data_IF_325164933386
#
_entry.id   IF_325164933386
#
_cell.length_a   1.000
_cell.length_b   1.000
_cell.length_c   1.000
_cell.angle_alpha   90.00
_cell.angle_beta   90.00
_cell.angle_gamma   90.00
#
_symmetry.space_group_name_H-M   'P 1'
#
loop_
_entity.id
_entity.type
_entity.pdbx_description
1 polymer ?
#
# COMPACT_ATOMS: atom_id res chain seq x y z
N UNK A 1 -14.61 10.66 -42.62
CA UNK A 1 -13.11 10.56 -42.61
C UNK A 1 -12.37 10.35 -41.28
N UNK A 2 -11.84 9.39 -41.29
CA UNK A 2 -11.23 8.52 -40.63
C UNK A 2 -11.75 8.71 -38.86
N UNK A 3 -12.26 8.18 -37.97
CA UNK A 3 -11.96 8.37 -36.67
C UNK A 3 -10.68 7.65 -36.20
N UNK A 4 -10.03 8.24 -35.47
CA UNK A 4 -8.47 8.35 -34.70
C UNK A 4 -8.85 7.90 -33.10
N UNK A 5 -9.42 6.49 -32.86
CA UNK A 5 -8.89 5.78 -31.56
C UNK A 5 -7.70 5.97 -31.33
N UNK A 6 -7.73 6.88 -29.90
CA UNK A 6 -6.34 7.15 -29.16
C UNK A 6 -7.06 6.24 -27.97
N UNK A 7 -6.46 5.09 -27.65
CA UNK A 7 -6.62 4.41 -27.05
C UNK A 7 -5.25 5.16 -25.70
N UNK A 8 -6.51 5.87 -24.81
CA UNK A 8 -5.77 5.88 -23.25
C UNK A 8 -6.36 4.93 -22.56
N UNK A 9 -5.14 4.64 -22.43
CA UNK A 9 -4.47 3.38 -21.50
C UNK A 9 -4.55 3.82 -20.29
N UNK A 10 -5.79 4.26 -19.27
CA UNK A 10 -5.94 4.14 -17.84
C UNK A 10 -5.02 3.40 -17.16
N UNK A 11 -4.08 3.49 -16.69
CA UNK A 11 -3.54 2.38 -15.85
C UNK A 11 -4.62 2.78 -14.68
N UNK A 12 -5.46 2.15 -14.39
CA UNK A 12 -6.20 1.77 -13.41
C UNK A 12 -5.21 1.10 -12.74
N UNK A 13 -4.51 1.24 -11.48
CA UNK A 13 -4.06 0.45 -10.40
C UNK A 13 -5.32 -0.07 -9.67
N UNK A 14 -6.09 -0.75 -10.19
CA UNK A 14 -7.36 -1.33 -9.68
C UNK A 14 -6.44 -1.90 -8.50
N UNK A 15 -7.15 -1.58 -7.05
CA UNK A 15 -7.17 -2.36 -5.97
C UNK A 15 -6.92 -3.55 -6.15
N UNK A 16 -6.13 -4.54 -5.97
CA UNK A 16 -6.30 -6.29 -6.48
C UNK A 16 -7.21 -6.61 -6.25
N UNK A 17 -8.08 -7.13 -7.26
CA UNK A 17 -8.83 -7.66 -7.13
C UNK A 17 -8.88 -8.98 -5.73
N UNK A 18 -10.05 -8.67 -5.39
CA UNK A 18 -10.50 -9.62 -4.06
C UNK A 18 -10.61 -10.57 -4.71
N UNK A 19 -10.26 -12.03 -5.49
CA UNK A 19 -10.51 -13.03 -5.26
C UNK A 19 -10.51 -14.03 -4.15
N UNK A 20 -11.72 -13.65 -3.44
CA UNK A 20 -12.54 -14.70 -2.53
C UNK A 20 -13.31 -15.46 -3.26
N UNK A 21 -13.01 -17.20 -3.46
CA UNK A 21 -13.65 -18.10 -3.40
C UNK A 21 -14.51 -18.25 -4.35
N UNK A 22 -14.65 -18.98 -5.43
CA UNK A 22 -14.22 -20.33 -5.65
C UNK A 22 -13.80 -21.33 -5.44
N UNK A 23 -13.66 -22.36 -5.28
CA UNK A 23 -13.11 -23.57 -5.56
C UNK A 23 -12.93 -24.53 -7.02
N UNK A 24 -12.24 -24.87 -6.75
CA UNK A 24 -11.42 -26.13 -7.71
C UNK A 24 -12.08 -27.43 -6.69
N UNK A 25 -12.89 -27.98 -7.83
CA UNK A 25 -14.00 -29.06 -6.94
C UNK A 25 -13.27 -30.38 -7.59
N UNK A 26 -12.76 -31.23 -6.61
CA UNK A 26 -11.95 -32.34 -6.62
C UNK A 26 -11.35 -32.31 -5.30
N UNK A 27 -11.88 -33.49 -4.15
CA UNK A 27 -12.56 -34.59 -4.23
C UNK A 27 -13.06 -34.73 -2.84
N UNK A 28 -14.00 -35.17 -2.78
CA UNK A 28 -15.27 -35.98 -1.38
C UNK A 28 -14.55 -35.73 0.03
N UNK A 29 -15.16 -35.04 0.69
CA UNK A 29 -14.34 -35.69 2.43
C UNK A 29 -14.08 -36.70 2.76
N UNK A 30 -13.15 -37.45 2.60
CA UNK A 30 -12.28 -38.35 2.44
C UNK A 30 -10.73 -37.83 2.67
N UNK A 31 -10.47 -38.15 3.75
CA UNK A 31 -8.88 -39.28 3.72
C UNK A 31 -7.13 -37.94 3.38
N UNK A 32 -7.10 -36.70 3.31
CA UNK A 32 -6.09 -35.89 2.76
C UNK A 32 -5.25 -36.04 4.32
N UNK A 33 -4.03 -36.67 4.11
CA UNK A 33 -2.88 -36.98 5.39
C UNK A 33 -2.18 -36.19 5.51
N UNK A 34 -2.14 -35.25 4.56
CA UNK A 34 -0.75 -34.25 4.33
C UNK A 34 -1.30 -32.95 5.05
N UNK A 35 -0.11 -32.77 5.84
CA UNK A 35 -0.19 -31.22 6.05
C UNK A 35 -0.92 -30.10 5.42
N UNK A 36 -1.43 -29.14 5.61
CA UNK A 36 -1.47 -27.99 5.28
C UNK A 36 -1.23 -26.68 5.55
N UNK A 37 -1.04 -25.92 4.86
CA UNK A 37 -1.07 -24.51 5.26
C UNK A 37 -1.33 -23.76 3.91
N UNK A 38 -2.35 -22.68 4.07
CA UNK A 38 -3.22 -22.23 2.83
C UNK A 38 -2.47 -20.21 3.15
N UNK A 39 -1.80 -19.58 2.81
CA UNK A 39 -1.61 -18.09 2.56
C UNK A 39 -2.46 -17.40 2.64
N UNK A 40 -3.26 -16.29 3.11
CA UNK A 40 -4.28 -15.28 2.58
C UNK A 40 -3.36 -13.71 2.75
N UNK A 41 -3.49 -12.81 2.19
CA UNK A 41 -2.84 -11.67 2.46
C UNK A 41 -4.32 -10.56 2.33
N UNK A 42 -3.98 -9.76 3.64
CA UNK A 42 -4.84 -8.74 4.26
C UNK A 42 -3.98 -7.44 4.12
N UNK A 43 -4.70 -5.80 3.86
CA UNK A 43 -4.17 -4.82 4.08
C UNK A 43 -3.96 -4.41 5.57
N UNK A 44 -2.91 -4.41 6.21
CA UNK A 44 -2.28 -4.61 7.73
C UNK A 44 -3.77 -3.36 8.20
N UNK A 45 -3.95 -3.25 9.15
CA UNK A 45 -4.61 -2.49 10.25
C UNK A 45 -3.28 -1.35 10.78
N UNK A 46 -4.20 -0.13 10.93
CA UNK A 46 -2.86 1.12 11.47
C UNK A 46 -3.07 0.45 12.95
N UNK A 47 -1.29 1.11 13.14
CA UNK A 47 -0.56 1.75 12.42
C UNK A 47 0.11 1.29 11.34
N UNK A 48 0.18 0.34 10.87
CA UNK A 48 1.21 -0.53 9.90
C UNK A 48 0.87 0.18 8.45
N UNK A 49 2.18 0.67 7.73
CA UNK A 49 1.76 0.85 6.26
C UNK A 49 1.70 0.08 5.29
N UNK A 50 0.63 -0.22 4.79
CA UNK A 50 0.11 -0.55 3.56
C UNK A 50 1.06 -0.36 2.02
N UNK A 51 2.33 0.00 2.82
CA UNK A 51 2.78 0.48 1.32
C UNK A 51 3.71 -0.33 1.13
N UNK A 52 4.07 -1.17 2.78
CA UNK A 52 5.20 -2.00 2.70
C UNK A 52 5.16 -2.98 3.57
N UNK A 53 4.35 -3.07 4.53
CA UNK A 53 3.29 -3.85 5.76
C UNK A 53 2.32 -4.72 4.93
N UNK A 54 2.30 -6.06 5.24
CA UNK A 54 1.37 -6.47 4.87
C UNK A 54 0.86 -7.48 6.37
N UNK A 55 -0.65 -7.91 6.19
CA UNK A 55 -0.94 -8.92 7.08
C UNK A 55 -0.92 -10.15 6.34
N UNK A 56 -0.65 -11.07 6.71
CA UNK A 56 -1.16 -13.08 6.30
C UNK A 56 -1.40 -13.35 7.22
N UNK A 57 -2.97 -13.96 6.90
CA UNK A 57 -3.13 -15.62 7.86
C UNK A 57 -2.59 -16.74 7.03
N UNK A 58 -2.22 -17.30 8.23
CA UNK A 58 -1.88 -18.84 7.71
C UNK A 58 -3.16 -19.77 8.21
N UNK A 59 -3.91 -20.26 7.11
CA UNK A 59 -5.00 -21.29 7.66
C UNK A 59 -4.50 -22.73 7.55
N UNK A 60 -4.42 -23.36 8.67
CA UNK A 60 -4.23 -24.57 8.89
C UNK A 60 -5.30 -26.02 8.56
N UNK A 61 -4.94 -27.09 7.96
CA UNK A 61 -5.20 -28.53 8.50
C UNK A 61 -5.22 -28.90 9.36
N UNK A 62 -6.18 -30.26 9.78
CA UNK A 62 -6.07 -30.67 11.26
C UNK A 62 -4.10 -31.79 10.65
N UNK A 63 -3.96 -32.08 10.12
CA UNK A 63 -2.28 -32.38 9.77
C UNK A 63 -1.35 -32.02 9.67
N UNK A 64 -1.56 -30.48 9.87
CA UNK A 64 -0.22 -29.53 10.35
C UNK A 64 -0.01 -29.94 12.11
N UNK A 65 1.06 -29.96 12.67
CA UNK A 65 1.83 -29.98 13.68
C UNK A 65 2.20 -28.49 13.95
N UNK A 66 3.67 -28.16 13.33
CA UNK A 66 4.17 -27.13 13.34
C UNK A 66 3.92 -26.41 11.51
N UNK A 67 4.04 -24.85 11.92
CA UNK A 67 3.71 -24.25 10.60
C UNK A 67 5.04 -22.98 11.32
N UNK A 68 6.07 -22.88 9.77
CA UNK A 68 7.77 -22.22 9.97
C UNK A 68 7.07 -21.02 9.05
N UNK A 69 7.29 -20.03 9.02
CA UNK A 69 7.30 -19.24 8.12
C UNK A 69 8.59 -17.93 7.38
N UNK A 70 9.21 -17.84 6.10
CA UNK A 70 10.13 -17.04 6.21
C UNK A 70 9.83 -16.40 4.99
N UNK A 71 10.31 -14.62 5.08
CA UNK A 71 10.11 -13.54 4.02
C UNK A 71 11.58 -13.01 3.93
N UNK A 72 12.13 -13.45 2.25
CA UNK A 72 12.66 -12.50 1.86
C UNK A 72 12.48 -12.33 0.13
N UNK A 73 13.88 -11.61 -0.52
CA UNK A 73 13.55 -11.23 -1.56
C UNK A 73 12.73 -12.21 -2.19
N UNK A 74 12.15 -11.81 -3.60
CA UNK A 74 11.83 -13.13 -4.49
C UNK A 74 13.36 -13.55 -4.95
N UNK A 75 14.18 -12.21 -5.84
CA UNK A 75 15.49 -13.16 -6.40
C UNK A 75 16.49 -14.19 -5.38
N UNK A 76 16.21 -13.48 -4.20
CA UNK A 76 17.21 -14.44 -3.12
C UNK A 76 16.65 -16.26 -3.16
N UNK A 77 15.10 -15.86 -3.04
CA UNK A 77 14.75 -17.34 -2.97
C UNK A 77 14.66 -17.98 -4.08
N UNK A 78 14.60 -17.63 -5.44
CA UNK A 78 14.54 -18.32 -6.56
C UNK A 78 16.39 -18.54 -6.47
N UNK A 79 17.26 -17.95 -6.00
CA UNK A 79 18.60 -18.24 -6.41
C UNK A 79 18.61 -19.64 -5.32
N UNK A 80 18.10 -19.39 -4.47
CA UNK A 80 18.41 -20.55 -3.12
C UNK A 80 17.52 -21.82 -4.04
N UNK A 81 16.65 -21.86 -4.02
CA UNK A 81 15.87 -22.83 -5.08
C UNK A 81 16.95 -22.91 -6.16
N UNK A 82 17.28 -22.66 -6.85
CA UNK A 82 18.01 -23.22 -8.04
C UNK A 82 18.79 -23.34 -7.43
N UNK A 83 19.42 -23.21 -6.20
CA UNK A 83 20.91 -23.65 -5.54
C UNK A 83 20.94 -25.43 -4.83
N UNK A 84 19.96 -25.26 -4.10
CA UNK A 84 19.16 -26.30 -2.91
C UNK A 84 17.92 -27.05 -3.69
N UNK A 85 17.45 -27.00 -4.82
CA UNK A 85 16.36 -27.59 -4.49
C UNK A 85 15.01 -26.84 -4.26
N UNK A 86 13.90 -27.84 -4.46
CA UNK A 86 12.67 -27.45 -3.80
C UNK A 86 12.51 -27.99 -2.32
N UNK A 87 12.95 -29.31 -2.18
CA UNK A 87 12.51 -29.81 -1.20
C UNK A 87 13.85 -29.69 0.06
N UNK A 88 15.19 -28.80 -0.38
CA UNK A 88 15.77 -28.41 0.13
C UNK A 88 15.60 -26.73 0.91
N UNK A 89 14.89 -26.64 0.06
CA UNK A 89 14.17 -24.73 0.40
C UNK A 89 13.33 -25.13 1.60
N UNK A 90 12.05 -26.74 1.32
CA UNK A 90 11.25 -26.30 3.01
C UNK A 90 12.00 -26.44 4.02
N UNK A 91 13.59 -27.68 4.02
CA UNK A 91 14.39 -27.75 4.91
C UNK A 91 14.66 -26.15 5.64
N UNK A 92 15.27 -25.66 4.35
CA UNK A 92 16.03 -24.09 5.05
C UNK A 92 15.07 -23.06 5.83
N UNK A 93 13.32 -23.09 5.28
CA UNK A 93 12.39 -22.76 5.83
C UNK A 93 12.15 -23.15 6.98
N UNK A 94 11.61 -23.94 7.26
CA UNK A 94 11.60 -24.99 8.74
C UNK A 94 13.24 -24.26 9.90
N UNK A 95 14.47 -24.64 9.34
CA UNK A 95 15.65 -24.24 10.06
C UNK A 95 15.71 -22.72 10.44
N UNK A 96 15.45 -21.66 9.25
CA UNK A 96 15.70 -20.64 9.99
C UNK A 96 14.32 -19.42 9.54
N UNK A 97 13.40 -20.22 9.59
CA UNK A 97 11.95 -19.44 9.51
C UNK A 97 11.44 -19.13 10.91
N UNK A 98 10.20 -18.07 11.33
CA UNK A 98 9.87 -17.90 12.74
C UNK A 98 8.63 -19.41 12.96
N UNK A 99 8.85 -20.08 13.73
CA UNK A 99 7.75 -20.67 14.52
C UNK A 99 6.77 -20.14 14.22
N UNK A 100 5.09 -20.13 13.69
CA UNK A 100 4.17 -19.39 13.92
C UNK A 100 3.59 -20.16 15.67
N UNK A 101 3.89 -19.71 16.47
CA UNK A 101 2.57 -19.81 17.59
C UNK A 101 0.86 -20.00 17.64
N UNK A 102 0.44 -20.68 18.58
CA UNK A 102 -1.00 -21.12 18.68
C UNK A 102 -1.36 -21.86 17.27
N UNK A 103 -0.74 -22.59 16.61
CA UNK A 103 -1.34 -23.82 15.60
C UNK A 103 -1.78 -24.89 16.32
N UNK A 104 -2.73 -24.89 16.48
CA UNK A 104 -2.71 -26.68 16.76
C UNK A 104 -3.88 -27.54 16.05
N UNK A 105 -4.12 -28.61 14.87
CA UNK A 105 -4.67 -28.87 13.88
C UNK A 105 -4.98 -27.58 13.15
N UNK A 106 -6.78 -27.58 12.60
CA UNK A 106 -7.47 -26.73 12.16
C UNK A 106 -7.36 -25.43 12.72
N UNK A 107 -6.40 -24.59 12.12
CA UNK A 107 -6.30 -23.23 13.13
C UNK A 107 -5.85 -22.24 11.91
N UNK A 108 -6.38 -20.98 12.37
CA UNK A 108 -5.63 -19.53 11.56
C UNK A 108 -5.05 -18.84 12.52
N UNK A 109 -3.85 -18.44 11.99
CA UNK A 109 -3.05 -17.46 12.72
C UNK A 109 -2.79 -16.02 11.41
N UNK A 110 -2.71 -15.08 11.77
CA UNK A 110 -2.74 -13.87 11.28
C UNK A 110 -1.26 -13.26 11.71
N UNK A 111 -0.67 -12.65 11.08
CA UNK A 111 0.92 -11.78 11.43
C UNK A 111 0.63 -10.91 10.34
N UNK A 112 1.14 -10.36 10.98
CA UNK A 112 1.64 -8.63 10.38
C UNK A 112 3.39 -8.47 10.09
N UNK A 113 3.27 -8.65 8.44
CA UNK A 113 4.91 -8.44 8.22
C UNK A 113 5.41 -7.10 7.82
N UNK A 114 6.07 -6.41 8.47
CA UNK A 114 6.93 -5.24 7.93
C UNK A 114 8.39 -4.87 7.21
N UNK A 115 7.92 -3.94 6.51
CA UNK A 115 9.45 -3.15 5.99
C UNK A 115 9.97 -4.10 4.68
N UNK A 116 8.83 -4.33 4.12
CA UNK A 116 9.06 -5.40 2.74
C UNK A 116 9.33 -4.36 1.36
N UNK A 117 10.25 -3.74 1.64
CA UNK A 117 10.33 -2.74 -0.03
C UNK A 117 10.58 -3.60 -0.90
N UNK A 118 10.06 -3.29 -1.92
CA UNK A 118 10.03 -3.85 -3.72
C UNK A 118 9.25 -5.73 -3.25
N UNK A 119 9.81 -6.50 -4.61
CA UNK A 119 9.63 -7.77 -4.66
C UNK A 119 10.19 -8.71 -3.44
N UNK A 120 9.55 -9.53 -1.96
CA UNK A 120 9.20 -10.36 -1.88
C UNK A 120 8.50 -11.64 -1.93
N UNK A 121 9.12 -12.73 -1.41
CA UNK A 121 8.37 -13.67 -1.35
C UNK A 121 8.18 -14.33 0.23
N UNK A 122 6.93 -14.99 0.48
CA UNK A 122 6.32 -15.14 1.92
C UNK A 122 6.06 -16.38 2.13
N UNK A 123 7.20 -17.44 2.38
CA UNK A 123 6.97 -18.88 2.44
C UNK A 123 6.49 -19.74 3.68
N UNK A 124 5.41 -20.23 3.44
CA UNK A 124 5.45 -21.05 4.74
C UNK A 124 5.44 -22.80 4.51
N UNK A 125 6.25 -23.63 5.24
CA UNK A 125 5.96 -24.76 5.48
C UNK A 125 5.13 -25.32 6.61
N UNK A 126 4.11 -26.11 6.70
CA UNK A 126 3.34 -26.62 7.44
C UNK A 126 4.27 -28.59 7.55
N UNK A 127 4.59 -28.41 8.81
CA UNK A 127 5.25 -30.12 9.04
C UNK A 127 4.15 -30.70 9.39
N UNK A 128 4.02 -31.93 9.20
CA UNK A 128 3.33 -33.17 9.74
C UNK A 128 4.41 -34.46 10.44
N UNK A 129 3.30 -35.35 10.99
CA UNK A 129 4.19 -36.73 11.26
C UNK A 129 5.36 -37.17 10.37
N UNK A 130 4.63 -37.45 8.85
CA UNK A 130 5.53 -37.86 7.64
C UNK A 130 6.35 -36.55 6.69
N UNK A 131 5.36 -35.76 6.33
CA UNK A 131 5.19 -35.24 5.35
C UNK A 131 5.35 -33.51 5.74
N UNK A 132 5.87 -32.89 4.79
CA UNK A 132 6.31 -31.29 4.88
C UNK A 132 5.07 -31.02 3.46
N UNK A 133 3.96 -29.49 3.69
CA UNK A 133 3.98 -29.08 2.67
C UNK A 133 4.58 -27.78 2.50
N UNK A 134 4.55 -27.05 0.71
CA UNK A 134 4.94 -25.43 1.46
C UNK A 134 3.92 -24.72 0.86
N UNK A 135 3.61 -23.62 1.19
CA UNK A 135 2.58 -22.86 0.89
C UNK A 135 3.24 -21.01 0.18
N UNK A 136 3.50 -20.49 -0.85
CA UNK A 136 4.01 -19.27 -0.68
C UNK A 136 3.09 -18.45 -1.30
N UNK A 137 3.47 -16.64 -1.20
CA UNK A 137 2.73 -15.84 -1.64
C UNK A 137 3.93 -14.89 -1.95
N UNK A 138 3.66 -14.10 -2.82
CA UNK A 138 4.28 -12.51 -3.10
C UNK A 138 4.06 -11.37 -2.68
N UNK A 139 4.39 -10.66 -2.28
CA UNK A 139 3.93 -9.15 -1.90
C UNK A 139 4.92 -8.20 -2.14
N UNK A 140 4.98 -7.47 -3.37
CA UNK A 140 5.45 -5.93 -3.73
C UNK A 140 5.50 -4.70 -3.24
N UNK A 141 6.10 -4.37 -2.06
CA UNK A 141 5.98 -3.28 -1.22
C UNK A 141 6.48 -1.92 -2.22
N UNK A 142 6.30 -0.59 -2.10
CA UNK A 142 6.54 0.37 -2.82
C UNK A 142 7.67 0.90 -1.82
N UNK A 143 9.12 1.02 -2.72
CA UNK A 143 10.20 2.06 -2.66
C UNK A 143 10.55 3.15 -2.65
N UNK A 144 10.93 4.36 -1.97
CA UNK A 144 10.64 5.44 -2.19
C UNK A 144 12.38 6.29 -2.43
N UNK A 145 12.80 7.50 -3.10
CA UNK A 145 13.55 7.95 -3.17
C UNK A 145 13.01 9.34 -2.59
N UNK A 146 13.76 10.25 -1.40
CA UNK A 146 13.91 11.51 -1.45
C UNK A 146 14.39 12.14 -2.80
N UNK A 147 13.27 13.30 -2.54
CA UNK A 147 13.84 14.55 -3.97
C UNK A 147 13.66 15.62 -3.37
N UNK A 148 13.23 16.39 -2.09
CA UNK A 148 12.93 16.96 -1.73
C UNK A 148 12.28 17.18 -0.65
N UNK A 149 13.72 17.95 0.54
CA UNK A 149 12.95 18.62 2.27
C UNK A 149 12.08 19.93 2.18
N UNK A 150 11.20 20.11 2.66
CA UNK A 150 10.60 21.24 2.94
C UNK A 150 9.42 21.42 4.12
N UNK A 151 8.99 22.90 3.83
CA UNK A 151 7.50 22.66 4.86
C UNK A 151 6.56 22.70 4.40
N UNK A 152 5.47 21.92 4.64
CA UNK A 152 4.38 21.55 4.83
C UNK A 152 3.46 22.57 5.44
N UNK A 153 2.51 23.49 4.80
CA UNK A 153 1.50 24.34 5.10
C UNK A 153 0.08 23.98 5.20
N UNK A 154 -0.24 23.76 6.61
CA UNK A 154 -1.79 23.35 6.43
C UNK A 154 -3.02 24.35 6.50
N UNK A 155 -4.00 24.37 5.49
CA UNK A 155 -4.80 25.64 5.43
C UNK A 155 -5.75 25.80 7.15
N UNK A 156 -6.14 24.51 7.14
CA UNK A 156 -7.03 24.30 8.53
C UNK A 156 -6.66 23.63 9.31
N UNK A 157 -5.61 24.00 9.96
CA UNK A 157 -4.73 23.10 11.07
C UNK A 157 -5.28 23.51 12.68
N UNK A 158 -5.87 24.53 12.77
CA UNK A 158 -7.18 24.75 13.74
C UNK A 158 -8.24 23.55 14.26
N UNK A 159 -8.94 23.33 12.99
CA UNK A 159 -10.05 22.65 12.43
C UNK A 159 -9.66 21.23 12.58
N UNK A 160 -8.61 20.52 12.46
CA UNK A 160 -7.74 19.52 12.38
C UNK A 160 -7.05 19.38 14.16
N UNK A 161 -6.55 20.28 14.48
CA UNK A 161 -5.94 20.25 16.32
C UNK A 161 -4.67 20.00 15.85
N UNK A 162 -3.84 20.65 14.90
CA UNK A 162 -2.45 19.99 14.44
C UNK A 162 -2.15 21.78 14.47
N UNK A 163 -0.35 20.98 13.92
CA UNK A 163 0.39 22.70 13.98
C UNK A 163 -0.25 23.49 12.36
N UNK A 164 0.11 24.82 12.45
CA UNK A 164 -0.28 25.28 10.92
C UNK A 164 1.36 24.84 10.31
N UNK A 165 2.07 24.16 10.51
CA UNK A 165 3.27 23.66 9.73
C UNK A 165 3.83 22.17 9.91
N UNK A 166 4.34 21.56 9.13
CA UNK A 166 5.07 20.44 9.60
C UNK A 166 5.98 19.99 8.26
N UNK A 167 7.58 19.74 8.65
CA UNK A 167 8.70 19.84 8.31
C UNK A 167 8.17 18.32 7.69
N UNK A 168 8.43 17.90 6.69
CA UNK A 168 8.39 16.35 5.53
C UNK A 168 9.52 16.30 4.32
N UNK A 169 9.83 15.36 3.94
CA UNK A 169 10.21 14.61 3.10
C UNK A 169 9.40 14.68 1.93
N UNK A 170 8.90 15.31 0.59
CA UNK A 170 8.92 14.37 -0.43
C UNK A 170 9.56 13.40 -1.07
N UNK A 171 8.94 11.88 -1.45
CA UNK A 171 9.68 10.96 -2.16
C UNK A 171 8.86 10.87 -3.12
N UNK A 172 9.56 10.52 -4.53
CA UNK A 172 9.18 9.57 -5.49
C UNK A 172 9.28 8.31 -5.71
N UNK A 173 8.09 7.56 -6.15
CA UNK A 173 8.13 5.61 -6.05
C UNK A 173 9.13 5.29 -6.57
N UNK A 174 10.28 4.62 -6.94
CA UNK A 174 10.78 4.06 -7.25
C UNK A 174 10.61 2.92 -8.46
N UNK A 175 9.39 2.38 -8.03
CA UNK A 175 9.18 1.72 -10.08
C UNK A 175 7.97 2.80 -10.79
N UNK A 176 7.44 4.24 -10.09
CA UNK A 176 6.53 4.89 -11.01
C UNK A 176 6.79 6.44 -11.13
N UNK A 177 7.48 6.82 -11.62
CA UNK A 177 7.55 8.23 -11.58
C UNK A 177 6.88 9.37 -11.44
N UNK A 178 5.72 8.85 -11.72
CA UNK A 178 4.59 9.78 -11.35
C UNK A 178 3.73 9.68 -10.36
N UNK A 179 4.34 8.91 -9.27
CA UNK A 179 3.41 8.37 -7.84
C UNK A 179 4.72 9.04 -6.93
N UNK A 180 4.49 9.88 -6.10
CA UNK A 180 4.57 10.96 -5.01
C UNK A 180 4.28 10.78 -3.84
N UNK A 181 4.77 10.49 -2.75
CA UNK A 181 4.31 11.00 -1.43
C UNK A 181 5.00 12.14 -0.75
N UNK A 182 4.87 12.24 0.63
CA UNK A 182 4.88 13.35 1.53
C UNK A 182 4.88 12.00 2.73
N UNK A 183 6.28 12.32 3.25
CA UNK A 183 6.60 11.14 4.02
C UNK A 183 5.83 11.52 5.77
N UNK A 184 5.62 10.58 6.00
CA UNK A 184 4.72 11.04 7.79
C UNK A 184 4.30 12.35 7.96
N UNK A 185 3.51 13.16 6.68
CA UNK A 185 3.05 14.32 6.60
C UNK A 185 1.19 13.98 7.22
N UNK A 186 0.63 13.28 7.22
CA UNK A 186 -0.54 13.28 7.98
C UNK A 186 -0.51 12.30 9.59
N UNK A 187 0.94 12.22 9.94
CA UNK A 187 1.35 11.64 11.20
C UNK A 187 2.05 10.56 10.64
N UNK A 188 2.97 9.57 11.97
CA UNK A 188 3.88 8.25 11.96
C UNK A 188 3.03 7.60 11.03
N UNK A 189 3.37 6.89 9.75
CA UNK A 189 2.93 6.01 9.10
C UNK A 189 1.70 6.20 8.04
N UNK A 190 1.42 7.27 8.28
CA UNK A 190 0.39 8.12 7.79
C UNK A 190 0.72 9.13 6.42
N UNK A 191 1.20 8.84 5.43
CA UNK A 191 1.23 9.63 4.07
C UNK A 191 0.60 9.89 3.53
N UNK A 192 0.43 11.29 2.25
CA UNK A 192 -0.08 11.72 1.75
C UNK A 192 0.43 11.64 0.32
N UNK A 193 -0.23 10.77 0.15
CA UNK A 193 0.36 9.68 -1.82
C UNK A 193 -0.37 11.00 -2.49
N UNK A 194 0.50 11.43 -3.71
CA UNK A 194 0.31 12.60 -4.99
C UNK A 194 0.38 11.90 -6.34
N UNK A 195 -0.56 11.60 -7.09
CA UNK A 195 0.17 10.93 -8.82
C UNK A 195 0.16 12.24 -9.61
N UNK A 196 1.44 12.52 -10.62
CA UNK A 196 1.03 13.35 -11.43
C UNK A 196 0.27 13.03 -12.66
N UNK A 197 -0.43 13.86 -13.24
CA UNK A 197 -1.26 13.44 -14.87
C UNK A 197 -0.55 13.38 -15.89
N UNK A 198 0.47 14.19 -16.05
CA UNK A 198 1.51 14.47 -17.03
C UNK A 198 0.83 15.66 -17.74
N UNK A 199 -0.32 16.03 -17.83
CA UNK A 199 -0.85 17.53 -18.16
C UNK A 199 -0.25 18.93 -17.15
N UNK A 200 0.16 19.18 -18.07
CA UNK A 200 0.92 20.65 -17.43
C UNK A 200 -0.14 22.03 -17.89
N UNK A 201 0.20 23.04 -16.60
CA UNK A 201 -0.43 24.11 -16.59
C UNK A 201 0.59 24.97 -16.37
N UNK A 202 0.33 26.54 -16.47
CA UNK A 202 1.46 27.62 -15.93
C UNK A 202 0.16 28.43 -15.88
N UNK A 203 0.76 29.14 -14.17
CA UNK A 203 0.60 30.56 -13.85
C UNK A 203 1.82 31.24 -13.30
N UNK A 204 1.34 32.62 -12.70
CA UNK A 204 2.59 33.40 -12.28
C UNK A 204 3.67 32.71 -11.56
N UNK A 205 3.70 31.86 -10.61
CA UNK A 205 5.18 30.92 -10.10
C UNK A 205 5.47 30.09 -10.95
N UNK A 206 5.20 29.64 -11.98
CA UNK A 206 5.47 28.94 -13.63
C UNK A 206 4.70 27.76 -14.14
N UNK A 207 5.23 26.93 -14.99
CA UNK A 207 5.07 25.56 -15.02
C UNK A 207 5.02 24.44 -14.00
N UNK A 208 4.12 23.69 -14.18
CA UNK A 208 3.68 22.99 -13.20
C UNK A 208 3.09 21.45 -13.59
N UNK A 209 3.03 20.55 -13.13
CA UNK A 209 2.31 19.00 -13.62
C UNK A 209 1.05 19.14 -12.53
N UNK A 210 -0.03 19.04 -12.88
CA UNK A 210 -1.29 18.74 -12.51
C UNK A 210 -1.22 17.60 -11.96
N UNK A 211 -1.84 16.97 -10.67
CA UNK A 211 -1.89 16.09 -9.82
C UNK A 211 -2.96 15.59 -9.25
N UNK A 212 -3.44 14.10 -8.92
CA UNK A 212 -3.90 14.09 -7.94
C UNK A 212 -4.20 13.23 -6.53
N UNK A 213 -4.63 13.67 -5.79
CA UNK A 213 -4.45 13.49 -4.56
C UNK A 213 -5.94 12.16 -3.66
N UNK A 214 -6.03 10.94 -3.90
CA UNK A 214 -7.05 9.99 -3.68
C UNK A 214 -7.54 10.53 -2.35
N UNK A 215 -9.13 9.63 -1.65
CA UNK A 215 -9.14 9.79 -0.22
C UNK A 215 -8.19 8.66 0.46
N UNK A 216 -7.71 9.72 1.29
CA UNK A 216 -6.82 9.28 2.17
C UNK A 216 -7.15 9.41 3.69
N UNK A 217 -7.02 8.79 4.27
CA UNK A 217 -7.34 8.36 6.20
C UNK A 217 -5.83 9.31 6.72
N UNK A 218 -6.02 10.06 7.51
CA UNK A 218 -5.16 10.97 8.22
C UNK A 218 -4.99 10.16 9.66
N UNK A 219 -3.73 10.10 10.59
CA UNK A 219 -4.07 10.22 12.14
C UNK A 219 -4.68 11.37 12.82
N UNK A 220 -4.96 12.03 12.20
CA UNK A 220 -5.76 13.38 12.73
C UNK A 220 -7.21 13.71 13.25
N UNK A 221 -7.67 14.01 14.49
CA UNK A 221 -9.07 13.85 14.90
C UNK A 221 -9.35 15.05 15.24
N UNK A 222 -10.90 15.57 14.66
CA UNK A 222 -11.59 16.23 14.64
C UNK A 222 -12.70 15.92 15.33
N UNK A 223 -12.66 16.92 16.78
CA UNK A 223 -14.08 16.38 17.91
C UNK A 223 -14.41 15.14 17.86
N UNK A 224 -13.42 14.57 18.24
CA UNK A 224 -13.63 13.10 18.25
C UNK A 224 -14.00 11.97 17.32
N UNK A 225 -13.81 12.32 15.86
CA UNK A 225 -14.20 11.80 14.26
C UNK A 225 -12.64 11.29 14.17
N UNK A 226 -12.13 10.80 13.49
CA UNK A 226 -11.05 10.58 12.38
C UNK A 226 -11.27 11.33 11.03
N UNK A 227 -10.51 11.97 11.01
CA UNK A 227 -9.99 12.74 9.59
C UNK A 227 -9.86 11.70 8.46
N UNK A 228 -10.39 12.33 7.18
CA UNK A 228 -9.78 11.76 6.02
C UNK A 228 -9.81 13.14 5.07
N UNK A 229 -8.91 12.96 4.01
CA UNK A 229 -8.23 14.10 3.16
C UNK A 229 -8.34 13.68 1.87
N UNK A 230 -8.73 14.47 0.93
CA UNK A 230 -8.89 13.96 -0.77
C UNK A 230 -8.97 15.59 -1.54
N UNK A 231 -8.78 15.38 -3.24
CA UNK A 231 -8.74 16.62 -3.62
C UNK A 231 -10.01 16.73 -4.11
N UNK A 232 -10.42 17.92 -4.65
CA UNK A 232 -11.69 18.36 -4.82
C UNK A 232 -12.12 17.71 -5.95
N UNK A 233 -11.99 17.37 -7.04
CA UNK A 233 -12.62 16.21 -8.24
C UNK A 233 -12.97 14.73 -7.50
N UNK A 234 -12.57 14.19 -6.69
CA UNK A 234 -12.43 13.22 -6.40
C UNK A 234 -14.16 13.36 -4.64
N UNK A 235 -13.84 14.49 -3.95
CA UNK A 235 -14.96 15.32 -3.41
C UNK A 235 -16.23 15.25 -4.18
N UNK A 236 -16.42 15.77 -5.62
CA UNK A 236 -16.96 16.11 -6.43
C UNK A 236 -17.54 15.44 -7.13
N UNK A 237 -16.64 13.88 -7.40
CA UNK A 237 -17.43 12.87 -8.16
C UNK A 237 -16.89 13.55 -9.81
N UNK A 238 -16.21 14.74 -9.94
CA UNK A 238 -15.77 14.84 -11.05
C UNK A 238 -14.51 15.79 -11.76
N UNK A 239 -13.96 14.83 -12.60
CA UNK A 239 -12.37 14.84 -12.89
C UNK A 239 -12.38 16.14 -13.46
N UNK A 240 -12.96 17.36 -14.25
CA UNK A 240 -12.61 18.37 -14.64
C UNK A 240 -12.43 19.31 -13.55
N UNK A 241 -12.84 19.58 -12.73
CA UNK A 241 -12.03 19.83 -11.18
C UNK A 241 -10.50 19.74 -10.81
N UNK A 242 -9.79 18.47 -11.76
CA UNK A 242 -8.16 18.06 -10.95
C UNK A 242 -7.50 19.32 -12.14
N UNK A 243 -8.41 19.78 -13.35
CA UNK A 243 -7.61 20.93 -14.39
C UNK A 243 -8.12 21.99 -13.87
N UNK A 244 -9.24 22.25 -13.08
CA UNK A 244 -9.58 23.83 -13.22
C UNK A 244 -8.94 24.18 -12.10
N UNK A 245 -7.79 25.38 -12.45
CA UNK A 245 -7.36 25.98 -12.12
C UNK A 245 -7.49 26.41 -10.31
N UNK A 246 -9.36 27.18 -10.36
CA UNK A 246 -9.28 27.59 -9.10
C UNK A 246 -9.35 26.18 -7.99
N UNK A 247 -9.40 24.81 -8.29
CA UNK A 247 -9.59 23.72 -7.48
C UNK A 247 -8.46 22.46 -7.86
N UNK A 248 -7.70 22.78 -8.47
CA UNK A 248 -6.31 21.68 -8.99
C UNK A 248 -5.32 21.86 -8.24
N UNK A 249 -4.55 20.63 -8.21
CA UNK A 249 -3.72 20.86 -7.45
C UNK A 249 -2.46 20.72 -8.59
N UNK A 250 -1.58 21.10 -7.76
CA UNK A 250 -0.01 20.98 -9.18
C UNK A 250 1.12 20.98 -8.20
N UNK A 251 2.50 20.55 -8.57
CA UNK A 251 4.29 20.27 -8.82
C UNK A 251 4.55 21.09 -9.48
N UNK A 252 5.39 22.17 -9.12
CA UNK A 252 6.40 22.76 -10.33
C UNK A 252 7.67 22.21 -10.31
N UNK A 253 8.21 22.68 -11.14
CA UNK A 253 9.65 22.03 -11.60
C UNK A 253 10.87 21.65 -10.17
N UNK A 254 10.64 22.88 -9.56
CA UNK A 254 11.28 22.57 -7.99
C UNK A 254 10.53 21.80 -6.93
N UNK A 255 10.09 21.17 -7.13
CA UNK A 255 9.14 20.65 -6.27
C UNK A 255 8.09 21.23 -5.78
N UNK A 256 7.91 21.92 -5.26
CA UNK A 256 6.99 22.76 -4.45
C UNK A 256 5.41 22.59 -4.98
N UNK A 257 4.86 22.34 -4.39
CA UNK A 257 3.16 21.87 -4.53
C UNK A 257 1.84 23.06 -3.83
N UNK A 258 1.29 23.17 -4.65
CA UNK A 258 0.28 23.49 -4.24
C UNK A 258 -0.99 22.51 -3.98
N UNK A 259 -1.83 22.58 -3.43
CA UNK A 259 -2.94 21.45 -2.73
C UNK A 259 -3.95 21.44 -2.12
N UNK A 260 -5.10 21.92 -3.59
CA UNK A 260 -6.34 21.99 -3.54
C UNK A 260 -7.09 21.34 -2.69
N UNK A 261 -7.29 21.23 -1.77
CA UNK A 261 -7.48 19.58 -0.62
C UNK A 261 -9.16 19.75 0.19
N UNK A 262 -9.93 18.98 0.43
CA UNK A 262 -10.89 19.12 1.36
C UNK A 262 -10.30 18.08 2.28
N UNK A 263 -10.36 18.28 3.94
CA UNK A 263 -10.36 17.67 4.88
C UNK A 263 -11.91 17.39 5.56
N UNK A 264 -12.05 16.08 5.94
CA UNK A 264 -13.96 15.53 6.28
C UNK A 264 -13.65 14.57 7.15
N UNK A 265 -14.78 14.35 7.78
CA UNK A 265 -15.12 13.25 8.71
C UNK A 265 -16.31 12.59 7.96
N UNK A 266 -17.11 11.57 8.01
CA UNK A 266 -17.97 10.61 7.61
C UNK A 266 -19.15 11.41 7.76
N UNK A 267 -18.95 11.90 6.26
CA UNK A 267 -20.85 12.25 5.89
C UNK A 267 -20.42 14.00 6.15
N UNK A 268 -19.17 14.61 6.30
CA UNK A 268 -18.94 15.88 6.75
C UNK A 268 -17.78 16.63 6.54
N UNK A 269 -17.60 17.61 5.81
CA UNK A 269 -16.75 18.35 5.12
C UNK A 269 -16.30 19.01 6.43
N UNK A 270 -15.09 19.18 6.19
CA UNK A 270 -14.19 20.08 7.82
C UNK A 270 -13.70 21.41 7.14
N UNK A 271 -14.26 21.86 5.20
CA UNK A 271 -13.68 22.48 4.72
C UNK A 271 -12.18 22.64 3.51
N UNK A 272 -12.59 23.15 2.50
CA UNK A 272 -11.18 22.95 1.46
C UNK A 272 -10.77 24.09 1.05
N UNK A 273 -9.07 24.12 0.69
CA UNK A 273 -8.52 25.38 0.25
C UNK A 273 -7.66 24.32 -0.21
N UNK A 274 -5.96 25.36 -0.45
CA UNK A 274 -4.59 25.02 -0.44
C UNK A 274 -4.04 24.80 0.70
N UNK A 275 -3.48 23.28 0.67
CA UNK A 275 -2.17 23.67 1.70
C UNK A 275 -1.43 24.13 0.04
N UNK A 276 -0.12 23.71 0.79
CA UNK A 276 1.04 24.25 -0.35
C UNK A 276 2.54 23.31 0.74
N UNK A 277 2.89 23.38 -0.41
CA UNK A 277 4.61 22.49 0.55
C UNK A 277 5.89 23.47 0.20
N UNK A 278 6.71 23.85 0.23
CA UNK A 278 7.48 25.21 -0.22
C UNK A 278 8.92 23.87 0.24
N UNK A 279 9.32 23.94 -0.90
CA UNK A 279 11.38 23.26 -0.95
C UNK A 279 11.79 24.34 0.09
N UNK A 280 12.90 23.68 0.87
CA UNK A 280 13.83 24.75 1.69
C UNK A 280 14.75 24.97 0.57
#
# INVERSE_FOLDING_TARGET
>A
MKVYFYKLFFALFSVTTFFACSESEGADPGSDSAPMVTIYQYKPNRPYNPDNDITIRFATNDKAINVYYFTEKTSEKNARITSIGEEGYKEYVVSNGKKLEGISGASTVDVTITDLYGDYSITAVAVGEKQKSLANTTFKGLEWNDVATGTYHFFNYKALGISSTSSTVLQVCTTNDNLYRFKDLLGKGYHLKINLMGQKGKDDDGEFQFLRIAPTETSFVSNGSPVSVRDIAYWQGNDSFATNLKYASGMYSGYSCFLCLQYYISGKSLGYNFDKFIVN
#
